data_IF_954642659437
#
_entry.id   IF_954642659437
#
_cell.length_a   1.000
_cell.length_b   1.000
_cell.length_c   1.000
_cell.angle_alpha   90.00
_cell.angle_beta   90.00
_cell.angle_gamma   90.00
#
_symmetry.space_group_name_H-M   'P 1'
#
loop_
_entity.id
_entity.type
_entity.pdbx_description
1 polymer ?
#
# COMPACT_ATOMS: atom_id res chain seq x y z
N UNK A 1 56.53 71.03 23.32
CA UNK A 1 57.36 69.37 22.44
C UNK A 1 56.10 68.69 21.43
N UNK A 2 55.36 69.36 20.49
CA UNK A 2 55.53 68.64 19.24
C UNK A 2 56.67 67.82 18.73
N UNK A 3 56.15 67.03 17.38
CA UNK A 3 55.00 66.68 16.78
C UNK A 3 54.98 64.55 16.39
N UNK A 4 54.02 64.80 16.55
CA UNK A 4 53.40 63.51 14.94
C UNK A 4 54.39 62.62 14.21
N UNK A 5 53.98 61.45 14.11
CA UNK A 5 53.84 61.13 12.86
C UNK A 5 53.12 59.21 12.47
N UNK A 6 52.01 58.83 12.17
CA UNK A 6 52.17 57.61 11.26
C UNK A 6 52.42 57.63 10.15
N UNK A 7 52.64 56.45 9.55
CA UNK A 7 52.06 54.78 9.06
C UNK A 7 53.06 53.72 8.70
N UNK A 8 52.46 52.54 8.61
CA UNK A 8 52.42 51.73 7.07
C UNK A 8 51.96 49.77 8.03
N UNK A 9 50.69 49.61 7.31
CA UNK A 9 51.18 48.87 6.70
C UNK A 9 51.90 47.41 5.75
N UNK A 10 50.90 46.92 5.92
CA UNK A 10 51.43 45.14 4.87
C UNK A 10 51.50 43.58 6.06
N UNK A 11 51.32 42.54 5.94
CA UNK A 11 50.81 42.13 4.46
C UNK A 11 49.78 40.56 4.90
N UNK A 12 48.79 40.52 4.45
CA UNK A 12 48.31 39.19 4.23
C UNK A 12 48.70 37.76 4.82
N UNK A 13 47.71 37.44 5.80
CA UNK A 13 47.75 35.94 5.16
C UNK A 13 46.35 35.05 5.93
N UNK A 14 45.57 34.61 5.11
CA UNK A 14 44.47 34.19 5.21
C UNK A 14 44.52 32.52 5.80
N UNK A 15 44.19 32.66 7.21
CA UNK A 15 43.60 31.09 7.04
C UNK A 15 41.73 30.60 7.71
N UNK A 16 41.41 30.70 7.20
CA UNK A 16 39.57 30.73 8.17
C UNK A 16 39.92 28.79 8.06
N UNK A 17 39.56 28.22 9.27
CA UNK A 17 39.09 27.20 9.80
C UNK A 17 38.21 27.41 10.65
N UNK A 18 37.08 27.30 10.18
CA UNK A 18 35.85 27.19 10.86
C UNK A 18 35.56 25.84 11.58
N UNK A 19 35.55 25.72 12.42
CA UNK A 19 35.36 24.66 13.32
C UNK A 19 33.85 24.84 14.10
N UNK A 20 32.77 24.77 13.18
CA UNK A 20 31.16 25.20 14.07
C UNK A 20 31.21 23.15 14.50
N UNK A 21 31.23 22.90 15.22
CA UNK A 21 30.96 21.80 16.29
C UNK A 21 29.19 21.76 16.03
N UNK A 22 29.15 20.43 15.32
CA UNK A 22 28.12 19.92 14.89
C UNK A 22 26.87 19.87 15.94
N UNK A 23 25.94 20.66 15.63
CA UNK A 23 24.89 20.70 16.69
C UNK A 23 23.51 20.25 15.55
N UNK A 24 23.79 19.25 15.23
CA UNK A 24 22.27 18.86 14.21
C UNK A 24 21.05 18.74 15.05
N UNK A 25 19.97 19.92 15.61
CA UNK A 25 18.95 19.51 16.11
C UNK A 25 18.29 18.98 15.33
N UNK A 26 18.20 17.30 15.51
CA UNK A 26 17.26 16.84 14.43
C UNK A 26 15.86 16.59 15.77
N UNK A 27 14.97 17.54 15.23
CA UNK A 27 13.65 17.51 15.93
C UNK A 27 12.67 17.04 15.13
N UNK A 28 12.74 15.56 15.55
CA UNK A 28 11.89 14.24 15.24
C UNK A 28 10.18 15.00 16.00
N UNK A 29 9.61 15.57 14.71
CA UNK A 29 8.42 15.57 15.33
C UNK A 29 7.31 14.57 14.30
N UNK A 30 7.51 13.22 14.00
CA UNK A 30 6.94 12.33 14.22
C UNK A 30 5.65 12.35 15.21
N UNK A 31 4.19 12.80 14.61
CA UNK A 31 2.57 12.81 14.87
C UNK A 31 2.11 13.60 14.37
N UNK A 32 1.51 13.27 13.10
CA UNK A 32 0.22 13.92 12.65
C UNK A 32 0.19 14.29 11.16
N UNK A 33 -0.09 12.96 10.45
CA UNK A 33 -0.04 12.46 9.49
C UNK A 33 -1.14 12.30 9.12
N UNK A 34 -2.34 13.41 8.89
CA UNK A 34 -3.89 13.16 8.67
C UNK A 34 -3.98 12.40 7.05
N UNK A 35 -3.07 11.49 6.87
CA UNK A 35 -3.73 10.57 5.19
C UNK A 35 -4.80 9.39 5.96
N UNK A 36 -5.66 9.53 7.05
CA UNK A 36 -6.66 9.10 7.16
C UNK A 36 -7.37 9.41 8.53
N UNK A 37 -8.42 10.68 8.90
CA UNK A 37 -9.28 10.30 9.43
C UNK A 37 -10.18 11.38 9.80
N UNK A 38 -11.51 11.39 9.04
CA UNK A 38 -12.66 11.84 9.23
C UNK A 38 -13.87 11.00 8.54
N UNK A 39 -14.86 10.56 9.28
CA UNK A 39 -15.39 10.67 10.47
C UNK A 39 -15.70 12.02 10.54
N UNK A 40 -17.05 12.04 9.96
CA UNK A 40 -17.37 13.80 9.86
C UNK A 40 -18.41 13.77 10.90
N UNK A 41 -18.51 14.80 12.01
CA UNK A 41 -19.38 15.91 11.63
C UNK A 41 -18.93 17.02 11.61
N UNK A 42 -19.65 17.89 11.39
CA UNK A 42 -20.50 19.37 10.85
C UNK A 42 -19.21 20.00 10.26
N UNK A 43 -19.42 20.42 9.08
CA UNK A 43 -19.82 21.50 8.38
C UNK A 43 -21.08 21.70 7.70
N UNK A 44 -22.12 22.58 8.64
CA UNK A 44 -23.29 23.30 7.60
C UNK A 44 -22.75 23.69 6.22
N UNK A 45 -22.61 23.43 5.46
CA UNK A 45 -23.05 24.33 4.04
C UNK A 45 -24.56 24.63 3.45
N UNK A 46 -24.57 25.84 4.09
CA UNK A 46 -25.73 26.97 3.63
C UNK A 46 -25.19 27.20 2.04
N UNK A 47 -26.13 26.36 1.34
CA UNK A 47 -26.70 27.51 -0.55
C UNK A 47 -25.70 27.84 -1.01
N UNK A 48 -24.95 27.32 -1.88
CA UNK A 48 -24.60 27.85 -3.67
C UNK A 48 -24.55 26.85 -4.54
N UNK A 49 -24.93 27.59 -5.45
CA UNK A 49 -25.06 27.11 -6.96
C UNK A 49 -24.05 27.17 -7.52
N UNK A 50 -23.40 25.84 -8.62
CA UNK A 50 -23.55 25.99 -9.84
C UNK A 50 -21.96 24.91 -10.41
N UNK A 51 -22.22 24.01 -11.22
CA UNK A 51 -21.23 23.75 -12.33
C UNK A 51 -20.17 22.96 -12.11
N UNK A 52 -19.48 21.47 -12.42
CA UNK A 52 -18.44 21.11 -12.55
C UNK A 52 -17.39 20.93 -12.15
N UNK A 53 -17.21 19.30 -11.38
CA UNK A 53 -16.29 19.08 -11.09
C UNK A 53 -15.84 19.76 -9.02
N UNK A 54 -16.72 18.86 -8.41
CA UNK A 54 -16.51 18.63 -6.93
C UNK A 54 -16.33 17.40 -6.60
N UNK A 55 -14.75 17.00 -6.04
CA UNK A 55 -14.89 16.34 -4.74
C UNK A 55 -15.08 16.79 -3.62
N UNK A 56 -15.39 17.84 -3.58
CA UNK A 56 -14.74 18.60 -2.14
C UNK A 56 -14.20 19.03 -1.73
N UNK A 57 -12.90 18.55 -3.05
CA UNK A 57 -11.36 18.88 -2.81
C UNK A 57 -10.72 19.40 -4.22
N UNK A 58 -10.04 20.73 -3.74
CA UNK A 58 -9.47 21.94 -4.59
C UNK A 58 -8.19 20.75 -5.06
N UNK A 59 -7.68 21.50 -6.81
CA UNK A 59 -7.00 20.70 -7.69
C UNK A 59 -5.42 20.63 -6.45
N UNK A 60 -5.19 22.04 -5.97
CA UNK A 60 -4.07 21.74 -4.36
C UNK A 60 -3.78 20.97 -3.64
N UNK A 61 -5.18 20.14 -3.13
CA UNK A 61 -5.19 19.02 -2.31
C UNK A 61 -4.84 17.74 -3.08
N UNK A 62 -5.66 17.72 -4.20
CA UNK A 62 -5.49 16.53 -5.17
C UNK A 62 -3.95 16.34 -5.38
N UNK A 63 -3.24 17.41 -5.62
CA UNK A 63 -1.96 17.36 -6.07
C UNK A 63 -1.01 16.84 -4.59
N UNK A 64 -1.60 17.65 -3.77
CA UNK A 64 -0.63 17.47 -2.62
C UNK A 64 -0.85 15.73 -1.76
N UNK A 65 -2.02 15.30 -1.85
CA UNK A 65 -2.23 13.99 -1.92
C UNK A 65 -1.74 13.06 -2.89
N UNK A 66 -0.86 13.17 -4.12
CA UNK A 66 -1.02 12.22 -4.99
C UNK A 66 0.72 12.62 -4.86
N UNK A 67 1.39 13.53 -4.59
CA UNK A 67 2.66 13.41 -4.52
C UNK A 67 3.29 12.96 -3.13
N UNK A 68 2.13 12.63 -2.11
CA UNK A 68 2.44 12.03 -0.63
C UNK A 68 2.46 10.62 -1.22
N UNK A 69 1.30 9.92 -1.93
CA UNK A 69 1.52 8.97 -2.78
C UNK A 69 2.38 8.61 -3.35
N UNK A 70 3.07 9.44 -4.33
CA UNK A 70 4.37 9.13 -4.97
C UNK A 70 5.38 8.29 -4.08
N UNK A 71 5.49 9.21 -3.00
CA UNK A 71 6.65 9.40 -1.63
C UNK A 71 6.60 7.61 -1.45
N UNK A 72 5.23 7.80 -0.93
CA UNK A 72 4.37 6.17 -0.33
C UNK A 72 5.01 5.24 -0.79
N UNK A 73 4.48 5.14 -1.77
CA UNK A 73 4.45 3.74 -3.01
C UNK A 73 5.90 3.85 -4.13
N UNK A 74 6.58 5.02 -3.49
CA UNK A 74 7.44 4.69 -4.77
C UNK A 74 7.48 5.00 -6.38
N UNK A 75 6.47 5.89 -6.46
CA UNK A 75 6.08 5.92 -7.66
C UNK A 75 7.32 6.88 -8.40
N UNK A 76 6.94 6.22 -9.76
CA UNK A 76 7.88 7.52 -11.10
C UNK A 76 6.93 7.19 -12.59
N UNK A 77 6.53 7.66 -13.11
CA UNK A 77 6.00 8.20 -14.42
C UNK A 77 7.13 8.33 -15.60
N UNK A 78 6.61 7.96 -16.39
CA UNK A 78 7.71 8.36 -17.80
C UNK A 78 7.60 9.68 -18.15
N UNK A 79 6.55 10.36 -18.02
CA UNK A 79 6.16 11.46 -18.70
C UNK A 79 5.27 12.56 -18.09
N UNK A 80 5.32 13.63 -17.78
CA UNK A 80 4.66 14.92 -17.38
C UNK A 80 3.25 14.42 -17.26
N UNK A 81 3.05 13.93 -19.01
CA UNK A 81 1.09 13.68 -19.29
C UNK A 81 0.91 12.42 -18.62
N UNK A 82 1.63 11.39 -18.45
CA UNK A 82 1.59 10.02 -18.03
C UNK A 82 1.40 10.40 -16.19
N UNK A 83 2.10 11.54 -15.70
CA UNK A 83 1.60 11.54 -13.99
C UNK A 83 0.29 12.40 -14.29
N UNK A 84 -0.02 13.11 -15.12
CA UNK A 84 -1.42 14.05 -14.83
C UNK A 84 -2.53 13.15 -15.17
N UNK A 85 -2.67 11.80 -16.40
CA UNK A 85 -3.18 10.69 -16.06
C UNK A 85 -3.24 10.50 -14.71
N UNK A 86 -2.51 10.04 -14.41
CA UNK A 86 -2.11 8.56 -13.03
C UNK A 86 -2.50 9.70 -11.92
N UNK A 87 -2.55 11.01 -12.05
CA UNK A 87 -3.34 12.29 -10.74
C UNK A 87 -5.02 12.02 -11.37
N UNK A 88 -5.33 12.25 -11.97
CA UNK A 88 -6.46 12.06 -12.80
C UNK A 88 -7.17 10.87 -12.08
N UNK A 89 -6.92 9.71 -12.42
CA UNK A 89 -7.08 8.53 -11.56
C UNK A 89 -7.18 8.47 -10.17
N UNK A 90 -6.01 8.57 -9.63
CA UNK A 90 -5.88 8.70 -8.39
C UNK A 90 -7.43 9.91 -7.37
N UNK A 91 -7.03 10.67 -8.36
CA UNK A 91 -8.53 11.97 -8.06
C UNK A 91 -9.58 10.92 -7.63
N UNK A 92 -9.83 10.23 -8.88
CA UNK A 92 -10.91 9.55 -9.16
C UNK A 92 -10.98 8.12 -8.28
N UNK A 93 -10.42 7.51 -7.66
CA UNK A 93 -10.28 6.22 -7.00
C UNK A 93 -10.48 7.30 -5.57
N UNK A 94 -9.69 8.20 -5.26
CA UNK A 94 -10.13 9.03 -3.64
C UNK A 94 -11.73 9.04 -3.72
N UNK A 95 -12.55 9.89 -4.33
CA UNK A 95 -13.85 9.76 -3.99
C UNK A 95 -14.40 8.85 -4.09
N UNK A 96 -13.95 7.55 -4.82
CA UNK A 96 -14.59 6.06 -4.50
C UNK A 96 -15.05 5.78 -3.26
N UNK A 97 -12.97 5.75 -2.66
CA UNK A 97 -12.81 5.53 -1.33
C UNK A 97 -13.78 6.25 -0.08
N UNK A 98 -13.57 7.69 -0.25
CA UNK A 98 -14.80 8.43 0.39
C UNK A 98 -16.40 8.28 0.33
N UNK A 99 -16.60 7.64 -1.23
CA UNK A 99 -18.16 7.30 -0.84
C UNK A 99 -17.89 5.69 -0.43
N UNK A 100 -16.74 4.86 -0.80
CA UNK A 100 -17.27 3.72 0.39
C UNK A 100 -17.27 3.76 1.59
N UNK A 101 -15.84 4.63 2.28
CA UNK A 101 -15.89 4.73 3.64
C UNK A 101 -17.59 4.94 4.37
N UNK A 102 -18.63 5.80 3.15
CA UNK A 102 -20.01 6.48 4.19
C UNK A 102 -20.69 4.63 3.87
N UNK A 103 -20.69 4.17 3.17
CA UNK A 103 -21.55 3.51 2.53
C UNK A 103 -21.14 1.71 3.51
N UNK A 104 -19.70 1.70 4.05
CA UNK A 104 -19.24 0.35 4.44
C UNK A 104 -18.62 1.29 6.03
N UNK A 105 -19.38 1.23 7.18
CA UNK A 105 -18.63 2.42 8.51
C UNK A 105 -17.77 0.95 9.36
N UNK A 106 -18.36 -0.26 8.99
CA UNK A 106 -17.36 -1.15 9.79
C UNK A 106 -15.51 -1.47 8.84
N UNK A 107 -15.75 -1.28 7.25
CA UNK A 107 -14.58 -1.16 6.79
C UNK A 107 -13.48 0.44 6.85
N UNK A 108 -12.38 0.52 6.76
CA UNK A 108 -11.74 1.22 6.48
C UNK A 108 -11.34 1.22 4.89
N UNK A 109 -11.90 2.41 3.96
CA UNK A 109 -11.53 2.71 2.90
C UNK A 109 -10.33 3.76 2.39
N UNK A 110 -9.07 3.72 1.83
CA UNK A 110 -8.30 4.89 1.68
C UNK A 110 -7.55 4.63 0.46
N UNK A 111 -6.27 5.12 0.49
CA UNK A 111 -5.51 5.39 -0.52
C UNK A 111 -4.47 4.03 0.02
N UNK A 112 -4.52 3.03 -1.17
CA UNK A 112 -3.59 1.80 -1.50
C UNK A 112 -2.38 1.89 -2.39
N UNK A 113 -1.85 0.82 -2.61
CA UNK A 113 -0.79 0.83 -3.87
C UNK A 113 -1.21 1.04 -5.34
N UNK A 114 -2.72 0.76 -5.05
CA UNK A 114 -3.80 0.52 -6.86
C UNK A 114 -4.16 2.10 -6.95
N UNK A 115 -3.85 3.05 -6.16
CA UNK A 115 -5.30 4.11 -6.42
C UNK A 115 -4.47 4.95 -7.39
N UNK A 116 -3.55 4.78 -7.87
CA UNK A 116 -3.13 5.57 -9.77
C UNK A 116 -3.72 4.58 -10.79
N UNK A 117 -4.29 3.33 -10.52
CA UNK A 117 -4.68 2.57 -11.77
C UNK A 117 -6.24 2.78 -11.37
N UNK A 118 -6.79 2.23 -13.22
CA UNK A 118 -8.12 2.52 -13.77
C UNK A 118 -8.66 1.25 -13.35
N UNK A 119 -9.46 0.78 -13.10
CA UNK A 119 -10.40 -0.68 -13.05
C UNK A 119 -9.65 -1.73 -14.43
N UNK A 120 -9.74 -1.39 -15.30
CA UNK A 120 -9.10 -1.90 -16.45
C UNK A 120 -8.16 -2.46 -16.13
N UNK A 121 -7.09 -1.48 -16.20
CA UNK A 121 -5.55 -1.94 -15.78
C UNK A 121 -5.68 -2.59 -14.44
N UNK A 122 -6.00 -2.12 -12.99
CA UNK A 122 -6.10 -3.42 -12.27
C UNK A 122 -6.74 -4.63 -12.34
N UNK A 123 -7.69 -4.69 -13.43
CA UNK A 123 -7.83 -6.30 -13.63
C UNK A 123 -7.28 -7.20 -14.76
N UNK A 124 -6.67 -6.16 -15.56
CA UNK A 124 -6.01 -7.09 -16.68
C UNK A 124 -4.65 -7.47 -15.70
N UNK A 125 -3.72 -6.33 -14.63
CA UNK A 125 -2.74 -6.84 -13.74
C UNK A 125 -2.98 -7.56 -12.78
N UNK A 126 -3.65 -7.84 -12.07
CA UNK A 126 -3.62 -8.39 -10.46
C UNK A 126 -4.88 -9.61 -10.71
N UNK A 127 -5.67 -9.80 -11.69
CA UNK A 127 -7.10 -10.54 -11.66
C UNK A 127 -6.81 -11.60 -12.70
N UNK A 128 -5.82 -12.82 -12.08
CA UNK A 128 -4.87 -13.56 -12.89
C UNK A 128 -5.78 -15.16 -13.10
N UNK A 129 -6.98 -15.41 -12.48
CA UNK A 129 -7.50 -16.47 -12.50
C UNK A 129 -8.24 -16.82 -13.58
N UNK A 130 -7.54 -17.69 -14.17
CA UNK A 130 -8.10 -18.04 -15.49
C UNK A 130 -8.93 -19.76 -15.22
N UNK A 131 -10.25 -19.87 -15.48
CA UNK A 131 -11.09 -21.02 -15.19
C UNK A 131 -11.11 -21.76 -16.78
N UNK A 132 -10.33 -22.30 -17.02
CA UNK A 132 -11.03 -23.57 -17.82
C UNK A 132 -12.46 -23.29 -18.36
N UNK A 133 -12.29 -23.19 -19.37
CA UNK A 133 -13.95 -23.62 -20.07
C UNK A 133 -14.45 -25.59 -19.40
N UNK A 134 -15.52 -25.16 -18.96
CA UNK A 134 -15.54 -26.83 -18.01
C UNK A 134 -14.89 -27.22 -16.85
N UNK A 135 -14.52 -26.28 -16.47
CA UNK A 135 -13.64 -26.31 -14.57
C UNK A 135 -14.43 -27.46 -13.71
N UNK A 136 -13.91 -28.75 -13.43
CA UNK A 136 -13.99 -28.46 -12.01
C UNK A 136 -15.64 -29.17 -11.41
N UNK A 137 -16.26 -29.54 -12.33
CA UNK A 137 -17.67 -29.56 -12.54
C UNK A 137 -18.03 -30.98 -12.49
N UNK A 138 -17.32 -31.99 -12.52
CA UNK A 138 -18.02 -33.18 -12.55
C UNK A 138 -16.94 -34.53 -12.55
N UNK A 139 -15.35 -34.60 -12.42
CA UNK A 139 -14.67 -35.37 -12.25
C UNK A 139 -13.13 -35.60 -11.49
N UNK A 140 -12.51 -33.92 -10.97
CA UNK A 140 -11.54 -34.31 -10.32
C UNK A 140 -12.05 -34.09 -8.47
N UNK A 141 -13.24 -34.67 -8.35
CA UNK A 141 -13.84 -34.88 -6.90
C UNK A 141 -14.02 -36.72 -7.11
N UNK A 142 -12.61 -36.99 -7.65
CA UNK A 142 -12.55 -38.85 -7.82
C UNK A 142 -12.57 -38.84 -6.14
N UNK A 143 -13.68 -39.59 -5.88
CA UNK A 143 -14.02 -39.92 -3.96
C UNK A 143 -12.96 -38.55 -3.63
N UNK A 144 -13.58 -37.70 -3.03
CA UNK A 144 -12.98 -36.66 -2.15
C UNK A 144 -13.28 -37.62 -0.95
N UNK A 145 -12.36 -38.05 -0.27
CA UNK A 145 -12.63 -38.71 0.75
C UNK A 145 -13.79 -37.58 1.78
N UNK A 146 -14.74 -38.14 1.77
CA UNK A 146 -15.69 -37.20 2.78
C UNK A 146 -15.63 -36.59 3.58
N UNK A 147 -14.89 -35.56 4.01
CA UNK A 147 -14.59 -34.90 5.33
C UNK A 147 -15.36 -35.36 5.80
N UNK A 148 -15.10 -36.37 7.26
CA UNK A 148 -15.98 -36.49 8.37
C UNK A 148 -16.66 -35.52 9.06
N UNK A 149 -17.78 -35.44 9.14
CA UNK A 149 -18.74 -34.53 9.88
C UNK A 149 -17.83 -34.25 11.27
N UNK A 150 -17.24 -33.26 11.43
CA UNK A 150 -16.45 -33.14 12.61
C UNK A 150 -17.58 -32.06 13.85
N UNK A 151 -17.81 -32.84 15.53
CA UNK A 151 -18.51 -32.11 15.65
C UNK A 151 -17.91 -30.37 15.73
N UNK A 152 -19.39 -29.71 16.14
CA UNK A 152 -18.77 -28.33 15.84
C UNK A 152 -19.41 -27.83 17.88
N UNK A 153 -19.58 -28.12 18.56
CA UNK A 153 -20.45 -28.24 19.45
C UNK A 153 -19.67 -26.68 20.23
N UNK A 154 -18.27 -27.14 20.29
CA UNK A 154 -17.01 -26.84 21.38
C UNK A 154 -16.41 -25.80 20.48
N UNK A 155 -16.39 -25.11 19.39
CA UNK A 155 -15.53 -23.98 18.45
C UNK A 155 -15.65 -22.95 19.30
N UNK A 156 -14.48 -22.47 19.39
CA UNK A 156 -14.19 -20.69 19.80
C UNK A 156 -14.67 -20.12 19.03
N UNK A 157 -15.54 -18.76 19.74
CA UNK A 157 -16.15 -17.75 19.11
C UNK A 157 -15.16 -16.88 18.19
N UNK A 158 -14.03 -17.25 18.10
CA UNK A 158 -13.00 -16.55 17.53
C UNK A 158 -11.92 -16.88 17.32
N UNK A 159 -11.27 -17.01 15.86
CA UNK A 159 -9.95 -18.26 15.61
C UNK A 159 -9.27 -17.60 14.62
N UNK A 160 -7.80 -17.39 14.97
CA UNK A 160 -6.99 -17.44 13.92
C UNK A 160 -5.81 -18.26 13.75
N UNK A 161 -5.40 -19.01 12.94
CA UNK A 161 -4.22 -19.86 12.71
C UNK A 161 -2.77 -18.84 12.63
N UNK A 162 -3.09 -17.43 12.55
CA UNK A 162 -1.94 -16.77 13.05
C UNK A 162 -1.25 -16.85 14.39
N UNK A 163 -2.37 -17.01 15.22
CA UNK A 163 -2.00 -16.98 16.84
C UNK A 163 -1.83 -18.31 17.05
N UNK A 164 -1.90 -19.11 16.18
CA UNK A 164 -1.25 -20.23 16.42
C UNK A 164 0.44 -20.81 15.73
N UNK A 165 0.36 -19.66 15.11
CA UNK A 165 1.90 -19.54 14.16
C UNK A 165 1.56 -20.60 12.98
N UNK A 166 0.67 -21.07 12.49
CA UNK A 166 0.65 -21.49 11.18
C UNK A 166 0.63 -20.89 10.02
N UNK A 167 0.89 -19.32 10.15
CA UNK A 167 0.68 -18.84 8.79
C UNK A 167 1.89 -17.40 8.24
N UNK A 168 2.63 -18.17 7.31
CA UNK A 168 3.39 -16.87 6.82
C UNK A 168 3.21 -15.65 6.63
N UNK A 169 4.76 -14.78 6.63
CA UNK A 169 4.54 -13.46 6.27
C UNK A 169 3.88 -13.46 4.68
N UNK A 170 2.95 -12.30 5.06
CA UNK A 170 2.04 -11.81 3.34
C UNK A 170 3.02 -11.77 2.31
N UNK A 171 2.74 -12.44 1.29
CA UNK A 171 3.38 -12.02 0.18
C UNK A 171 2.97 -11.34 -0.95
N UNK A 172 3.82 -11.11 -1.96
CA UNK A 172 3.14 -9.97 -3.55
C UNK A 172 3.22 -11.10 -4.45
N UNK A 173 1.70 -11.39 -5.42
CA UNK A 173 2.36 -11.89 -6.52
C UNK A 173 2.75 -10.92 -7.55
N UNK A 174 2.42 -9.92 -7.56
CA UNK A 174 2.26 -8.94 -8.66
C UNK A 174 2.06 -8.64 -9.45
N UNK A 175 1.95 -8.50 -10.56
CA UNK A 175 1.22 -8.73 -12.06
C UNK A 175 1.21 -10.05 -13.06
N UNK A 176 1.91 -11.30 -12.33
CA UNK A 176 2.06 -12.31 -12.96
C UNK A 176 0.59 -13.26 -13.46
N UNK A 177 -0.19 -12.73 -12.07
CA UNK A 177 -1.77 -13.28 -12.38
C UNK A 177 -1.67 -15.42 -11.81
N UNK A 178 -0.52 -14.87 -10.28
CA UNK A 178 -0.31 -16.41 -9.78
C UNK A 178 -0.89 -16.48 -8.78
N UNK A 179 -2.20 -15.62 -8.65
CA UNK A 179 -2.96 -15.81 -7.19
C UNK A 179 -3.49 -17.53 -6.66
N UNK A 180 -3.93 -18.17 -7.56
CA UNK A 180 -3.91 -19.84 -7.74
C UNK A 180 -2.70 -20.44 -6.80
N UNK A 181 -1.67 -20.03 -7.22
CA UNK A 181 -0.15 -20.85 -6.74
C UNK A 181 0.42 -19.68 -5.07
N UNK A 182 -0.22 -18.54 -5.36
CA UNK A 182 -0.11 -18.33 -4.02
C UNK A 182 -0.96 -18.50 -2.98
N UNK A 183 -1.87 -19.03 -3.19
CA UNK A 183 -3.40 -19.79 -2.09
C UNK A 183 -3.06 -20.94 -1.69
N UNK A 184 -2.70 -22.37 -3.32
CA UNK A 184 -2.53 -23.27 -2.56
C UNK A 184 -0.89 -23.39 -1.91
N UNK A 185 -0.03 -22.60 -2.37
CA UNK A 185 1.41 -22.85 -1.09
C UNK A 185 0.69 -22.33 -0.09
N UNK A 186 0.33 -21.30 -0.09
CA UNK A 186 -0.22 -20.91 1.84
C UNK A 186 -0.70 -21.51 2.83
N UNK A 187 -2.07 -22.77 2.50
CA UNK A 187 -2.77 -23.80 2.71
C UNK A 187 -1.74 -24.66 2.63
N UNK A 188 -0.91 -25.06 2.07
CA UNK A 188 0.33 -26.64 2.38
C UNK A 188 1.42 -25.77 3.21
N UNK A 189 1.84 -25.15 3.43
CA UNK A 189 2.29 -24.26 4.31
C UNK A 189 2.20 -24.57 5.76
N UNK A 190 0.87 -24.08 6.12
CA UNK A 190 -0.29 -23.96 7.44
C UNK A 190 0.14 -25.73 7.62
N UNK A 191 -0.85 -26.18 6.31
CA UNK A 191 -1.03 -27.82 6.86
C UNK A 191 0.73 -28.82 7.18
N UNK A 192 1.50 -28.30 6.51
CA UNK A 192 3.01 -28.42 6.50
C UNK A 192 3.24 -28.27 8.21
N UNK A 193 2.91 -26.49 8.90
CA UNK A 193 3.11 -26.63 10.22
C UNK A 193 2.55 -27.59 11.33
N UNK A 194 1.14 -27.93 10.76
CA UNK A 194 0.22 -28.70 11.47
C UNK A 194 0.98 -29.82 11.93
N UNK A 195 1.75 -30.90 10.93
CA UNK A 195 1.31 -32.05 10.63
C UNK A 195 3.16 -31.98 11.32
N UNK A 196 4.00 -31.26 11.49
CA UNK A 196 5.50 -31.30 11.34
C UNK A 196 5.72 -30.38 12.87
N UNK A 197 5.24 -29.69 12.96
CA UNK A 197 5.36 -28.46 13.85
C UNK A 197 6.37 -26.92 13.32
N UNK A 198 6.79 -26.89 12.06
CA UNK A 198 7.77 -26.66 11.53
C UNK A 198 7.08 -25.64 10.51
N UNK A 199 7.22 -24.04 10.15
CA UNK A 199 6.71 -23.04 9.38
C UNK A 199 7.97 -23.28 8.44
N UNK A 200 7.40 -23.44 6.92
CA UNK A 200 8.28 -23.26 5.55
C UNK A 200 7.74 -22.24 4.74
N UNK A 201 8.02 -21.40 4.46
CA UNK A 201 7.98 -20.69 3.09
C UNK A 201 7.99 -21.71 1.62
N UNK A 202 7.02 -22.35 1.23
CA UNK A 202 7.23 -22.87 -0.01
C UNK A 202 7.19 -21.99 -0.85
N UNK A 203 7.76 -22.36 -2.50
CA UNK A 203 8.00 -21.51 -3.89
C UNK A 203 6.18 -21.72 -4.44
N UNK A 204 5.94 -20.80 -4.26
CA UNK A 204 4.95 -20.55 -5.36
C UNK A 204 5.18 -21.06 -7.07
N UNK A 205 6.57 -20.20 -7.35
CA UNK A 205 7.25 -20.22 -8.61
C UNK A 205 7.29 -21.78 -9.05
N UNK A 206 7.74 -22.94 -8.24
CA UNK A 206 7.56 -24.48 -8.72
C UNK A 206 6.43 -24.90 -9.68
N UNK A 207 4.68 -24.10 -8.51
CA UNK A 207 3.33 -24.38 -9.09
C UNK A 207 3.48 -23.52 -10.40
N UNK A 208 4.01 -22.75 -10.71
CA UNK A 208 3.77 -21.68 -11.24
C UNK A 208 4.33 -22.57 -13.17
N UNK A 209 5.72 -22.92 -12.94
CA UNK A 209 6.45 -23.43 -14.11
C UNK A 209 6.30 -24.84 -13.90
N UNK A 210 5.73 -25.53 -13.26
CA UNK A 210 4.99 -27.06 -13.49
C UNK A 210 3.92 -28.21 -13.43
N UNK A 211 2.96 -27.12 -12.90
CA UNK A 211 1.16 -26.79 -12.76
C UNK A 211 0.98 -26.97 -14.56
N UNK A 212 1.59 -27.78 -15.34
CA UNK A 212 0.69 -27.97 -16.56
C UNK A 212 0.52 -29.21 -17.21
N UNK A 213 0.60 -29.90 -16.57
CA UNK A 213 0.36 -31.47 -16.38
C UNK A 213 -1.86 -31.26 -16.33
#
# INVERSE_FOLDING_TARGET
>A
MAPLLRPLLLFLSILVVSSAAAAAAVVEAEAEDPLILQVVPDAKEEGGVGGGGHLGLGAAAVEAHFVSFERRFGRSYASAEERAHRRSVFAANLRRARRHQRLDPGAVHGVTQFSDLTPAEFRRAFLGLRRKKGGVGGSIFGSSHEAPILPTNDLPSDFDWRDQGAVTGVKNQGSCGSCWSFSASGALEGANFLATGKLKSLSEQQLVDCDHE
#
